data_IF_680230402805
#
_entry.id   IF_680230402805
#
_cell.length_a   1.000
_cell.length_b   1.000
_cell.length_c   1.000
_cell.angle_alpha   90.00
_cell.angle_beta   90.00
_cell.angle_gamma   90.00
#
_symmetry.space_group_name_H-M   'P 1'
#
loop_
_entity.id
_entity.type
_entity.pdbx_description
1 polymer ?
#
# COMPACT_ATOMS: atom_id res chain seq x y z
N UNK A 1 0.72 -6.66 -0.29
CA UNK A 1 0.44 -5.84 -2.22
C UNK A 1 -0.97 -5.00 -1.69
N UNK A 2 -0.86 -3.77 -1.99
CA UNK A 2 -1.79 -3.26 -2.06
C UNK A 2 -2.55 -3.08 -3.20
N UNK A 3 -4.23 -3.14 -3.65
CA UNK A 3 -4.91 -2.79 -4.50
C UNK A 3 -4.47 -1.60 -5.10
N UNK A 4 -4.77 -2.01 -6.63
CA UNK A 4 -5.11 -1.00 -7.38
C UNK A 4 -5.16 0.50 -7.02
N UNK A 5 -6.77 0.53 -6.62
CA UNK A 5 -7.33 1.55 -6.16
C UNK A 5 -6.57 2.04 -4.99
N UNK A 6 -5.61 1.39 -3.98
CA UNK A 6 -5.34 1.65 -2.89
C UNK A 6 -3.87 2.60 -3.19
N UNK A 7 -3.18 2.01 -4.54
CA UNK A 7 -2.14 2.86 -5.41
C UNK A 7 -2.19 4.23 -6.09
N UNK A 8 -3.74 4.14 -6.29
CA UNK A 8 -4.26 5.56 -6.92
C UNK A 8 -4.57 6.41 -5.42
N UNK A 9 -5.23 6.08 -4.96
CA UNK A 9 -5.47 6.71 -3.81
C UNK A 9 -4.28 7.46 -3.06
N UNK A 10 -3.28 6.55 -2.74
CA UNK A 10 -1.61 7.06 -2.05
C UNK A 10 -1.10 7.75 -3.35
N UNK A 11 -1.28 7.51 -4.64
CA UNK A 11 -0.66 8.72 -5.45
C UNK A 11 -1.26 9.92 -5.33
N UNK A 12 -2.79 10.37 -5.36
CA UNK A 12 -3.04 11.15 -4.86
C UNK A 12 -3.04 11.79 -3.95
N UNK A 13 -2.67 11.48 -2.87
CA UNK A 13 -2.22 11.84 -1.53
C UNK A 13 -1.29 12.60 -1.82
N UNK A 14 0.14 11.99 -2.56
CA UNK A 14 1.07 12.41 -2.61
C UNK A 14 1.32 14.15 -3.58
N UNK A 15 0.34 13.80 -5.07
CA UNK A 15 0.47 14.77 -5.71
C UNK A 15 -0.61 15.62 -4.65
N UNK A 16 -1.15 15.93 -3.81
CA UNK A 16 -1.83 16.85 -3.25
C UNK A 16 -0.93 17.55 -2.26
N UNK A 17 0.12 16.70 -1.40
CA UNK A 17 0.37 17.05 -0.65
C UNK A 17 2.67 17.63 -1.14
N UNK A 18 2.60 17.00 -2.00
CA UNK A 18 3.95 17.81 -2.49
C UNK A 18 3.96 19.14 -2.74
N UNK A 19 4.71 19.66 -2.77
CA UNK A 19 5.27 21.44 -2.78
C UNK A 19 5.23 21.44 -4.51
N UNK A 20 4.32 22.79 -4.98
CA UNK A 20 4.93 22.82 -6.15
C UNK A 20 6.04 22.98 -6.52
N UNK A 21 5.72 22.67 -8.05
CA UNK A 21 7.42 22.49 -8.40
C UNK A 21 8.52 21.70 -8.04
N UNK A 22 8.16 20.88 -6.98
CA UNK A 22 9.20 19.41 -6.58
C UNK A 22 9.39 18.78 -7.66
N UNK A 23 8.64 18.69 -8.63
CA UNK A 23 8.89 17.55 -9.60
C UNK A 23 8.12 18.37 -10.84
N UNK A 24 8.37 17.83 -11.99
CA UNK A 24 7.48 18.21 -13.21
C UNK A 24 6.54 17.50 -13.19
N UNK A 25 7.35 15.98 -12.81
CA UNK A 25 5.31 14.98 -12.76
C UNK A 25 6.14 14.68 -12.12
N UNK A 26 5.35 13.29 -11.31
CA UNK A 26 5.11 12.20 -10.26
C UNK A 26 4.81 10.86 -11.12
N UNK A 27 6.32 10.54 -11.13
CA UNK A 27 6.53 9.58 -12.03
C UNK A 27 5.98 7.98 -11.33
N UNK A 28 6.34 7.13 -10.68
CA UNK A 28 5.90 6.88 -9.67
C UNK A 28 5.71 6.21 -8.11
N UNK A 29 4.88 5.85 -7.67
CA UNK A 29 4.93 5.82 -6.15
C UNK A 29 4.32 4.16 -5.94
N UNK A 30 5.42 3.65 -5.43
CA UNK A 30 5.51 2.12 -5.18
C UNK A 30 5.54 1.53 -3.96
N UNK A 31 4.55 0.55 -3.46
CA UNK A 31 4.43 0.16 -1.49
C UNK A 31 4.70 -1.21 -1.93
N UNK A 32 5.43 -1.35 -0.81
CA UNK A 32 5.72 -3.05 -0.63
C UNK A 32 5.59 -2.75 1.16
N UNK A 33 5.60 -3.92 1.80
CA UNK A 33 5.64 -4.34 3.39
C UNK A 33 6.06 -3.41 4.10
N UNK A 34 7.81 -2.74 3.82
CA UNK A 34 8.88 -2.30 4.34
C UNK A 34 8.81 -0.69 3.86
N UNK A 35 8.25 -0.34 2.78
CA UNK A 35 8.35 1.12 2.72
C UNK A 35 7.06 1.59 1.12
N UNK A 36 7.31 3.09 1.10
CA UNK A 36 6.83 3.45 0.22
C UNK A 36 7.91 4.24 -0.69
N UNK A 37 7.85 4.40 -2.14
CA UNK A 37 8.89 4.73 -2.67
C UNK A 37 8.46 5.35 -3.77
N UNK A 38 8.71 6.91 -3.74
CA UNK A 38 7.80 8.12 -4.77
C UNK A 38 9.22 8.35 -5.21
N UNK A 39 8.94 8.15 -6.71
CA UNK A 39 9.88 8.70 -8.01
C UNK A 39 9.27 9.81 -8.42
N UNK A 40 10.25 11.18 -8.66
CA UNK A 40 9.37 11.85 -9.58
C UNK A 40 10.35 12.45 -10.81
N UNK A 41 9.67 13.06 -11.88
CA UNK A 41 10.68 13.43 -12.82
C UNK A 41 11.42 14.88 -12.24
N UNK A 42 12.63 15.40 -13.00
CA UNK A 42 13.25 16.67 -12.63
C UNK A 42 13.71 17.06 -13.58
N UNK A 43 13.60 18.33 -14.30
CA UNK A 43 14.07 18.87 -15.14
C UNK A 43 15.12 18.50 -15.12
N UNK A 44 16.06 18.16 -16.57
CA UNK A 44 17.35 18.14 -17.28
C UNK A 44 18.68 19.58 -17.36
N UNK A 45 19.72 18.94 -17.07
CA UNK A 45 20.34 20.06 -17.46
C UNK A 45 20.56 20.32 -18.36
N UNK A 46 20.29 21.70 -19.09
CA UNK A 46 20.82 22.66 -19.98
C UNK A 46 21.79 22.52 -20.51
N UNK A 47 22.34 21.57 -21.72
CA UNK A 47 24.00 21.26 -22.02
C UNK A 47 23.86 22.04 -23.82
N UNK A 48 24.92 22.44 -24.30
CA UNK A 48 25.63 22.59 -25.77
C UNK A 48 25.26 21.28 -26.22
N UNK A 49 24.22 21.73 -27.42
CA UNK A 49 23.91 20.40 -28.56
C UNK A 49 24.87 19.38 -28.74
N UNK A 50 26.08 19.80 -28.61
CA UNK A 50 27.88 19.27 -29.27
C UNK A 50 28.71 18.61 -27.76
N UNK A 51 27.69 18.66 -26.60
CA UNK A 51 27.86 18.24 -25.42
C UNK A 51 28.85 16.54 -25.71
N UNK A 52 30.04 16.24 -25.06
CA UNK A 52 29.68 14.92 -25.03
C UNK A 52 28.78 13.88 -24.08
N UNK A 53 29.28 12.63 -24.46
CA UNK A 53 28.04 11.72 -23.56
C UNK A 53 28.58 11.78 -22.03
N UNK A 54 30.33 11.95 -21.67
CA UNK A 54 30.46 12.02 -20.39
C UNK A 54 30.22 13.01 -19.49
N UNK A 55 30.28 14.39 -20.83
CA UNK A 55 29.82 15.78 -20.46
C UNK A 55 27.95 15.40 -19.84
N UNK A 56 27.37 14.85 -20.29
CA UNK A 56 25.98 15.09 -20.10
C UNK A 56 25.47 13.76 -19.27
N UNK A 57 26.25 12.63 -18.88
CA UNK A 57 26.03 12.23 -17.92
C UNK A 57 26.60 12.79 -16.27
N UNK A 58 27.63 13.43 -16.60
CA UNK A 58 28.13 14.50 -15.30
C UNK A 58 27.58 15.20 -14.70
N UNK A 59 26.79 16.15 -15.92
CA UNK A 59 25.59 16.76 -15.45
C UNK A 59 24.76 16.31 -15.01
N UNK A 60 23.86 15.56 -15.36
CA UNK A 60 23.00 14.41 -14.68
C UNK A 60 22.99 14.27 -13.49
N UNK A 61 23.97 13.95 -13.09
CA UNK A 61 24.26 13.25 -11.40
C UNK A 61 24.61 14.42 -10.90
N UNK A 62 25.05 15.70 -11.55
CA UNK A 62 25.12 16.99 -10.79
C UNK A 62 24.09 17.97 -10.46
N UNK A 63 22.92 17.60 -11.31
CA UNK A 63 21.47 18.07 -11.28
C UNK A 63 20.76 17.26 -10.16
N UNK A 64 20.98 15.60 -10.45
CA UNK A 64 20.11 14.74 -9.34
C UNK A 64 21.04 14.99 -7.38
N UNK A 65 22.07 15.00 -7.76
CA UNK A 65 23.06 15.59 -6.62
C UNK A 65 22.75 17.14 -5.76
N UNK A 66 22.50 17.91 -6.53
CA UNK A 66 22.01 19.03 -6.00
C UNK A 66 20.08 19.12 -5.50
N UNK A 67 19.22 18.58 -6.33
CA UNK A 67 18.10 18.11 -6.28
C UNK A 67 18.22 17.83 -4.81
N UNK A 68 18.59 16.51 -4.64
CA UNK A 68 18.39 15.79 -3.53
C UNK A 68 18.81 16.82 -2.16
N UNK A 69 19.95 17.30 -2.47
CA UNK A 69 20.42 18.46 -1.35
C UNK A 69 19.67 19.42 -0.98
N UNK A 70 18.71 20.14 -2.06
CA UNK A 70 18.14 21.86 -2.08
C UNK A 70 16.75 20.85 -1.58
N UNK A 71 16.13 19.82 -1.69
CA UNK A 71 14.68 19.78 -1.46
C UNK A 71 14.63 18.66 -0.19
N UNK A 72 15.61 18.45 0.69
CA UNK A 72 15.80 17.88 1.50
C UNK A 72 14.52 17.99 2.76
N UNK A 73 14.66 18.97 2.68
CA UNK A 73 13.96 19.74 4.29
C UNK A 73 12.03 19.33 3.87
N UNK A 74 12.05 19.81 2.70
CA UNK A 74 10.28 19.29 2.26
C UNK A 74 10.10 17.86 2.28
N UNK A 75 10.67 16.79 1.14
CA UNK A 75 11.03 15.92 1.62
C UNK A 75 10.70 15.12 3.02
N UNK A 76 11.27 15.11 3.44
CA UNK A 76 11.37 14.91 5.24
C UNK A 76 9.94 15.46 5.77
N UNK A 77 9.82 16.57 5.42
CA UNK A 77 8.27 16.81 5.87
C UNK A 77 7.39 16.43 5.33
N UNK A 78 6.66 15.70 4.15
CA UNK A 78 6.14 15.12 3.13
C UNK A 78 6.04 13.33 4.16
N UNK A 79 7.34 12.93 4.03
CA UNK A 79 7.34 11.67 4.49
C UNK A 79 7.16 11.62 5.90
N UNK A 80 7.49 12.25 6.49
CA UNK A 80 6.78 12.36 8.28
C UNK A 80 5.60 12.24 8.32
N UNK A 81 4.82 12.81 7.74
CA UNK A 81 3.21 13.19 7.17
C UNK A 81 2.91 11.58 6.66
N UNK A 82 3.39 11.01 5.81
CA UNK A 82 3.19 10.03 5.00
C UNK A 82 3.46 8.44 6.39
N UNK A 83 4.93 9.10 6.70
CA UNK A 83 4.58 8.19 7.79
C UNK A 83 3.96 7.40 9.10
N UNK A 84 3.23 8.95 9.07
CA UNK A 84 2.44 8.83 10.13
C UNK A 84 1.01 7.84 9.87
N UNK A 85 0.29 8.67 8.37
CA UNK A 85 -0.65 8.17 8.13
C UNK A 85 -0.60 6.97 7.62
N UNK A 86 0.37 6.10 6.81
CA UNK A 86 0.40 5.15 5.88
C UNK A 86 1.39 4.17 6.75
N UNK A 87 1.78 4.19 8.35
CA UNK A 87 2.34 3.53 8.89
C UNK A 87 3.97 2.92 7.98
N UNK A 88 4.49 3.61 7.13
CA UNK A 88 5.68 3.02 6.78
C UNK A 88 6.68 3.92 5.78
N UNK A 89 8.06 3.82 6.00
CA UNK A 89 8.49 4.09 6.06
C UNK A 89 8.28 4.88 4.56
N UNK A 90 9.31 6.15 4.04
CA UNK A 90 8.86 6.69 2.44
C UNK A 90 10.99 7.63 2.40
N UNK A 91 10.63 6.83 1.04
CA UNK A 91 11.95 6.94 0.05
C UNK A 91 11.57 7.43 -0.86
N UNK A 92 12.99 7.78 -1.48
CA UNK A 92 12.26 8.95 -2.72
C UNK A 92 13.74 9.04 -3.55
N UNK A 93 13.12 8.73 -4.99
CA UNK A 93 13.82 8.86 -6.06
C UNK A 93 14.05 9.98 -7.20
N UNK A 94 14.42 10.11 -8.21
CA UNK A 94 14.19 11.20 -9.43
C UNK A 94 14.49 10.15 -10.67
N UNK A 95 13.79 10.92 -11.52
CA UNK A 95 14.31 10.25 -13.37
C UNK A 95 15.14 11.50 -13.62
N UNK A 96 16.13 11.55 -14.20
CA UNK A 96 16.73 13.00 -14.89
C UNK A 96 17.68 12.54 -15.92
N UNK A 97 17.06 13.18 -17.24
CA UNK A 97 17.92 12.60 -18.39
C UNK A 97 17.73 10.51 -18.67
N UNK A 98 16.51 10.10 -18.49
CA UNK A 98 16.20 9.03 -18.32
C UNK A 98 17.10 7.67 -17.08
N UNK A 99 17.59 8.81 -16.63
CA UNK A 99 18.53 8.17 -15.46
C UNK A 99 17.57 7.87 -14.36
N UNK A 100 17.74 7.08 -13.59
CA UNK A 100 16.59 7.01 -12.45
C UNK A 100 17.42 6.75 -10.96
N UNK A 101 17.47 7.79 -10.05
CA UNK A 101 18.07 7.83 -9.16
C UNK A 101 17.37 7.22 -7.71
N UNK A 102 17.65 6.67 -6.65
CA UNK A 102 17.20 6.47 -5.59
C UNK A 102 18.21 7.13 -4.30
N UNK A 103 17.22 8.10 -3.64
CA UNK A 103 18.43 8.72 -2.62
C UNK A 103 18.28 7.33 -1.62
N UNK A 104 18.05 8.17 0.12
CA UNK A 104 18.00 6.73 1.26
C UNK A 104 16.67 6.21 1.18
N UNK A 105 17.01 4.77 0.81
CA UNK A 105 15.57 3.91 0.44
C UNK A 105 16.08 3.10 1.69
N UNK A 106 15.18 1.94 1.78
CA UNK A 106 14.99 0.84 3.11
C UNK A 106 16.12 -0.20 2.57
N UNK A 107 17.08 -0.66 3.47
CA UNK A 107 17.32 -1.98 3.13
C UNK A 107 17.16 -3.06 4.40
N UNK A 108 15.87 -3.38 4.23
CA UNK A 108 15.03 -4.57 4.96
C UNK A 108 16.51 -5.73 4.89
N UNK A 109 16.53 -6.05 6.27
CA UNK A 109 16.83 -7.98 6.08
C UNK A 109 15.99 -8.79 5.31
N UNK A 110 16.31 -9.78 4.71
CA UNK A 110 15.19 -10.63 4.33
C UNK A 110 15.76 -11.98 5.58
N UNK A 111 15.11 -12.91 6.39
CA UNK A 111 15.55 -14.08 7.27
C UNK A 111 14.68 -15.12 6.26
N UNK A 112 15.53 -15.70 5.78
CA UNK A 112 15.69 -17.62 4.97
C UNK A 112 15.61 -18.76 5.07
N UNK A 113 14.98 -19.46 5.51
CA UNK A 113 16.05 -20.86 5.62
C UNK A 113 16.00 -21.81 4.60
N UNK A 114 17.51 -21.73 4.51
CA UNK A 114 18.13 -22.69 3.59
C UNK A 114 18.22 -24.33 3.97
N UNK A 115 17.95 -25.49 3.06
CA UNK A 115 18.19 -26.51 3.58
C UNK A 115 19.93 -26.51 2.97
N UNK A 116 20.27 -28.01 3.06
CA UNK A 116 22.18 -28.04 2.27
C UNK A 116 22.62 -27.61 1.01
N UNK A 117 21.53 -28.45 0.08
CA UNK A 117 21.57 -28.46 -1.60
C UNK A 117 21.58 -26.38 -1.52
N UNK A 118 20.68 -25.99 -1.17
CA UNK A 118 20.75 -24.54 -1.30
C UNK A 118 21.70 -23.32 -0.89
N UNK A 119 22.53 -24.07 0.29
CA UNK A 119 23.82 -23.36 0.99
C UNK A 119 24.58 -24.13 0.52
N UNK A 120 24.67 -24.88 -0.31
CA UNK A 120 26.31 -25.76 -1.13
C UNK A 120 26.22 -24.25 -2.26
N UNK A 121 24.96 -24.02 -2.77
CA UNK A 121 24.85 -23.10 -4.39
C UNK A 121 25.59 -21.82 -3.90
N UNK A 122 25.13 -21.59 -2.77
CA UNK A 122 25.60 -20.34 -2.16
C UNK A 122 27.45 -20.43 -1.79
N UNK A 123 27.57 -21.44 -1.17
CA UNK A 123 29.36 -21.60 -0.77
C UNK A 123 29.62 -22.13 -2.03
N UNK A 124 29.34 -22.01 -3.62
CA UNK A 124 29.97 -22.01 -4.44
C UNK A 124 30.21 -20.83 -5.20
N UNK A 125 29.21 -19.90 -5.10
CA UNK A 125 28.96 -18.72 -5.41
C UNK A 125 30.42 -18.01 -4.62
N UNK A 126 30.51 -18.56 -3.39
CA UNK A 126 31.63 -17.24 -2.50
C UNK A 126 33.04 -18.43 -2.75
N UNK A 127 33.08 -19.30 -2.93
CA UNK A 127 34.22 -20.14 -3.33
C UNK A 127 34.91 -19.69 -5.12
N UNK A 128 34.50 -19.71 -5.84
CA UNK A 128 34.28 -18.74 -7.18
C UNK A 128 34.44 -17.36 -6.89
N UNK A 129 34.58 -16.51 -6.15
CA UNK A 129 34.45 -14.99 -5.92
C UNK A 129 33.48 -14.10 -6.18
N UNK A 130 32.11 -14.82 -6.81
CA UNK A 130 31.43 -13.61 -6.85
C UNK A 130 30.52 -13.41 -5.59
N UNK A 131 31.14 -13.74 -4.39
CA UNK A 131 30.18 -13.02 -2.83
C UNK A 131 31.49 -13.15 -2.38
N UNK A 132 31.37 -12.00 -1.07
CA UNK A 132 32.07 -12.22 0.25
C UNK A 132 31.49 -12.57 1.04
N UNK A 133 30.45 -13.15 1.02
CA UNK A 133 29.80 -13.56 1.93
C UNK A 133 27.69 -14.54 1.23
N UNK A 134 27.06 -15.08 2.35
CA UNK A 134 26.21 -15.91 2.05
C UNK A 134 24.96 -15.05 1.70
N UNK A 135 24.84 -13.47 2.37
CA UNK A 135 23.91 -12.92 2.03
C UNK A 135 24.01 -12.09 0.78
N UNK A 136 25.65 -11.89 0.85
CA UNK A 136 25.52 -11.25 -1.05
C UNK A 136 25.56 -11.75 -2.18
N UNK A 137 26.23 -13.32 -1.84
CA UNK A 137 25.70 -14.74 -2.53
C UNK A 137 23.89 -14.38 -3.15
N UNK A 138 23.01 -14.45 -1.72
CA UNK A 138 21.66 -14.43 -2.02
C UNK A 138 20.99 -12.98 -2.67
N UNK A 139 21.75 -11.83 -2.42
CA UNK A 139 21.25 -10.43 -2.91
C UNK A 139 21.66 -10.51 -4.57
N UNK A 140 23.36 -11.31 -4.78
CA UNK A 140 23.77 -11.55 -6.33
C UNK A 140 22.56 -12.72 -7.17
N UNK A 141 22.33 -13.82 -6.60
CA UNK A 141 20.82 -14.61 -7.08
C UNK A 141 19.83 -13.56 -7.77
N UNK A 142 19.66 -12.30 -6.78
CA UNK A 142 17.85 -11.89 -6.94
C UNK A 142 18.13 -11.08 -7.64
N UNK A 143 19.51 -10.66 -8.46
CA UNK A 143 19.84 -9.58 -9.55
C UNK A 143 19.75 -10.36 -10.59
N UNK A 144 20.71 -11.63 -10.65
CA UNK A 144 20.00 -12.56 -11.71
C UNK A 144 19.35 -12.94 -11.76
N UNK A 145 17.98 -13.19 -11.40
CA UNK A 145 16.91 -13.23 -11.69
C UNK A 145 16.26 -11.93 -12.31
N UNK A 146 16.42 -10.93 -11.56
CA UNK A 146 16.09 -9.36 -12.52
C UNK A 146 16.45 -9.53 -13.57
N UNK A 147 17.62 -9.24 -14.22
CA UNK A 147 17.98 -9.43 -14.86
C UNK A 147 17.56 -10.27 -16.47
N UNK A 148 17.69 -11.32 -15.85
CA UNK A 148 16.69 -12.65 -17.24
C UNK A 148 15.40 -12.85 -17.11
N UNK A 149 14.42 -12.07 -16.42
CA UNK A 149 13.24 -12.70 -16.31
C UNK A 149 12.09 -11.23 -15.47
N UNK A 150 12.70 -10.28 -16.01
CA UNK A 150 11.58 -9.24 -16.05
C UNK A 150 10.17 -9.32 -16.42
N UNK A 151 10.51 -9.81 -17.91
CA UNK A 151 8.97 -10.04 -18.49
C UNK A 151 8.31 -11.06 -17.66
N UNK A 152 8.53 -11.98 -17.68
CA UNK A 152 7.94 -13.02 -16.46
C UNK A 152 7.68 -12.80 -15.34
N UNK A 153 8.47 -11.43 -14.53
CA UNK A 153 8.04 -10.87 -13.19
C UNK A 153 6.78 -10.12 -13.20
N UNK A 154 7.00 -9.24 -14.19
CA UNK A 154 5.64 -8.22 -14.47
C UNK A 154 4.51 -8.84 -14.95
N UNK A 155 3.86 -10.45 -15.73
CA UNK A 155 2.87 -11.29 -15.91
C UNK A 155 2.64 -11.60 -14.99
N UNK A 156 3.66 -11.99 -13.93
CA UNK A 156 3.13 -12.49 -12.49
C UNK A 156 2.30 -11.29 -11.69
N UNK A 157 3.05 -10.04 -11.75
CA UNK A 157 2.54 -9.43 -10.89
C UNK A 157 1.16 -8.97 -11.27
N UNK A 158 0.98 -8.67 -12.55
CA UNK A 158 -0.47 -8.92 -13.13
C UNK A 158 -1.43 -9.49 -12.82
N UNK A 159 -1.06 -10.77 -12.86
CA UNK A 159 -1.95 -11.55 -12.26
C UNK A 159 -2.34 -11.69 -10.70
N UNK A 160 -1.09 -11.53 -10.06
CA UNK A 160 -1.44 -11.04 -8.60
C UNK A 160 -2.36 -10.05 -8.02
N UNK A 161 -2.44 -9.05 -9.70
CA UNK A 161 -3.41 -8.07 -9.31
C UNK A 161 -4.86 -8.00 -9.44
N UNK A 162 -5.43 -8.79 -10.61
CA UNK A 162 -6.41 -9.51 -11.10
C UNK A 162 -6.82 -10.37 -9.96
N UNK A 163 -5.94 -11.21 -9.61
CA UNK A 163 -6.90 -12.19 -8.19
C UNK A 163 -7.09 -11.55 -6.93
N UNK A 164 -6.59 -10.45 -6.75
CA UNK A 164 -6.83 -9.40 -5.65
C UNK A 164 -7.94 -8.82 -6.10
N UNK A 165 -8.71 -8.44 -7.67
CA UNK A 165 -9.78 -7.78 -7.98
C UNK A 165 -10.75 -8.73 -7.44
N UNK A 166 -10.79 -10.23 -7.90
CA UNK A 166 -11.72 -10.98 -7.98
C UNK A 166 -11.55 -11.35 -6.82
N UNK A 167 -10.92 -11.42 -5.66
CA UNK A 167 -11.49 -11.52 -4.23
C UNK A 167 -12.30 -10.13 -3.36
N UNK A 168 -11.51 -9.10 -4.47
CA UNK A 168 -12.47 -8.05 -3.63
C UNK A 168 -13.72 -7.79 -4.03
N UNK A 169 -14.17 -8.07 -5.35
CA UNK A 169 -15.61 -8.37 -5.67
C UNK A 169 -16.26 -10.09 -4.94
N UNK A 170 -15.98 -10.85 -4.51
CA UNK A 170 -16.49 -11.95 -3.02
C UNK A 170 -17.24 -11.59 -2.41
N UNK A 171 -18.09 -12.61 -2.41
CA UNK A 171 -19.05 -12.90 -1.68
C UNK A 171 -19.08 -11.88 -0.11
N UNK A 172 -18.05 -11.97 0.52
CA UNK A 172 -17.61 -10.63 1.41
C UNK A 172 -17.71 -9.76 1.57
N UNK A 173 -17.88 -9.03 0.41
CA UNK A 173 -17.93 -7.78 0.00
C UNK A 173 -19.34 -7.32 0.23
N UNK A 174 -20.87 -7.90 0.22
CA UNK A 174 -21.77 -7.25 0.57
C UNK A 174 -21.54 -6.70 2.25
N UNK A 175 -21.87 -5.53 2.73
CA UNK A 175 -22.66 -5.58 4.23
C UNK A 175 -23.36 -6.52 4.56
N UNK A 176 -23.25 -7.04 5.95
CA UNK A 176 -23.84 -8.37 6.25
C UNK A 176 -25.00 -6.80 7.36
N UNK A 177 -26.57 -6.73 6.11
CA UNK A 177 -26.91 -5.54 7.04
C UNK A 177 -28.27 -5.77 6.29
N UNK A 178 -29.31 -6.84 6.57
CA UNK A 178 -30.62 -6.73 7.21
C UNK A 178 -30.63 -8.31 7.88
N UNK A 179 -30.83 -8.37 9.05
CA UNK A 179 -31.36 -9.01 9.96
C UNK A 179 -32.63 -9.57 9.26
N UNK A 180 -32.77 -11.14 9.14
CA UNK A 180 -33.97 -11.62 9.62
C UNK A 180 -35.53 -11.30 9.65
N UNK A 181 -36.87 -11.65 8.80
CA UNK A 181 -38.31 -11.52 9.37
C UNK A 181 -38.41 -12.77 8.72
N UNK A 182 -38.79 -13.70 8.97
CA UNK A 182 -39.44 -14.85 8.58
C UNK A 182 -40.82 -14.90 8.11
N UNK A 183 -41.41 -15.80 6.84
CA UNK A 183 -42.24 -15.43 6.72
C UNK A 183 -43.57 -15.80 7.98
N UNK A 184 -44.44 -14.75 7.85
CA UNK A 184 -45.81 -15.36 8.62
C UNK A 184 -46.85 -16.04 7.64
N UNK A 185 -46.75 -17.07 7.65
CA UNK A 185 -48.42 -17.99 7.09
C UNK A 185 -49.38 -16.96 7.06
N UNK A 186 -50.25 -16.47 5.85
CA UNK A 186 -51.65 -16.01 5.75
C UNK A 186 -52.04 -17.35 5.26
N UNK A 187 -53.34 -17.72 6.48
CA UNK A 187 -53.99 -18.71 5.68
C UNK A 187 -55.16 -19.31 6.65
N UNK A 188 -56.19 -18.57 6.69
CA UNK A 188 -58.30 -18.94 6.53
C UNK A 188 -58.75 -18.17 6.73
N UNK A 189 -59.32 -17.46 5.50
CA UNK A 189 -60.93 -17.11 5.73
C UNK A 189 -62.02 -17.16 7.21
N UNK A 190 -62.38 -15.82 7.07
CA UNK A 190 -63.55 -16.22 8.10
C UNK A 190 -64.46 -16.94 8.06
N UNK A 191 -65.51 -17.10 8.72
CA UNK A 191 -67.18 -17.16 8.72
C UNK A 191 -67.63 -16.99 9.68
N UNK A 192 -68.50 -15.52 10.27
CA UNK A 192 -69.02 -15.74 11.06
C UNK A 192 -70.10 -16.73 11.71
N UNK A 193 -70.21 -16.39 13.48
CA UNK A 193 -71.49 -16.25 14.00
C UNK A 193 -71.10 -15.96 15.58
N UNK A 194 -72.52 -15.15 16.12
CA UNK A 194 -73.01 -15.57 17.38
C UNK A 194 -72.15 -14.75 18.63
N UNK A 195 -73.08 -13.54 19.63
CA UNK A 195 -73.04 -12.92 20.55
C UNK A 195 -72.74 -13.24 21.79
N UNK A 196 -72.38 -12.59 22.77
CA UNK A 196 -73.29 -12.35 24.56
C UNK A 196 -72.81 -12.63 25.24
N UNK A 197 -72.53 -11.58 26.37
CA UNK A 197 -71.85 -11.19 27.66
C UNK A 197 -70.93 -12.12 28.18
N UNK A 198 -70.17 -10.78 29.29
CA UNK A 198 -69.34 -11.22 29.96
C UNK A 198 -68.66 -10.19 31.11
N UNK A 199 -69.75 -9.18 31.91
CA UNK A 199 -69.54 -8.20 32.84
C UNK A 199 -67.38 -8.28 33.35
N UNK A 200 -67.33 -6.78 33.90
CA UNK A 200 -67.07 -6.32 35.28
C UNK A 200 -65.18 -6.82 35.47
N UNK A 201 -64.63 -5.96 36.40
CA UNK A 201 -64.70 -4.72 37.20
C UNK A 201 -63.55 -5.04 37.65
N UNK A 202 -62.94 -4.01 38.31
CA UNK A 202 -61.86 -3.39 39.48
C UNK A 202 -60.50 -3.14 38.59
N UNK A 203 -60.22 -1.78 38.60
CA UNK A 203 -59.57 -0.93 39.93
C UNK A 203 -58.85 -2.00 40.73
N UNK A 204 -57.72 -1.59 41.04
CA UNK A 204 -56.82 -0.30 41.78
C UNK A 204 -55.69 -0.28 41.45
N UNK A 205 -54.78 1.12 41.03
CA UNK A 205 -54.60 2.55 41.83
C UNK A 205 -53.78 1.58 42.95
N UNK A 206 -52.27 2.63 42.79
CA UNK A 206 -51.45 1.93 44.18
C UNK A 206 -49.88 2.37 43.55
N UNK A 207 -49.17 3.42 44.35
CA UNK A 207 -48.02 4.70 43.48
C UNK A 207 -46.91 4.25 44.14
N UNK A 208 -45.97 5.03 43.94
CA UNK A 208 -44.53 5.08 44.20
C UNK A 208 -43.41 4.44 44.86
N UNK A 209 -42.38 5.04 44.92
CA UNK A 209 -41.70 5.87 45.02
C UNK A 209 -39.96 5.34 44.39
N UNK A 210 -39.03 6.47 43.86
CA UNK A 210 -38.00 7.38 44.33
C UNK A 210 -37.04 7.26 44.64
N UNK A 211 -35.89 7.99 44.19
CA UNK A 211 -34.64 8.00 44.82
C UNK A 211 -33.63 7.61 43.59
N UNK A 212 -32.72 8.30 42.85
CA UNK A 212 -31.78 9.12 43.20
C UNK A 212 -30.68 9.09 43.75
N UNK A 213 -29.32 9.16 42.94
CA UNK A 213 -28.02 9.32 43.78
C UNK A 213 -27.10 8.73 42.50
N UNK A 214 -26.40 9.49 41.70
CA UNK A 214 -25.21 10.09 41.71
C UNK A 214 -23.95 9.21 42.25
N UNK A 215 -23.37 9.75 40.62
CA UNK A 215 -21.60 9.70 40.67
C UNK A 215 -20.45 8.66 41.61
N UNK A 216 -19.62 8.12 41.08
CA UNK A 216 -17.89 7.94 41.41
C UNK A 216 -17.58 7.29 40.44
#
# INVERSE_FOLDING_TARGET
>A
MITADQREKLRGWFAGRLPDDLFESLLDVTVDREEITVIGRIPEPRLAEDASDAEREAAVQGRIQEFRERTREDRVAVAREAEHRFRRKVSWGVECGGERALFTHVAAPVMTRLRQPERQVLDTLIAGGVARSRSEALAWCVRLVQQHTDDWLTELRESLEHVQRVRAQGPDAQPRGRGDSGPEEEGSKGRADGPEEGRSRGQEAGPAEGESGTTG
#
